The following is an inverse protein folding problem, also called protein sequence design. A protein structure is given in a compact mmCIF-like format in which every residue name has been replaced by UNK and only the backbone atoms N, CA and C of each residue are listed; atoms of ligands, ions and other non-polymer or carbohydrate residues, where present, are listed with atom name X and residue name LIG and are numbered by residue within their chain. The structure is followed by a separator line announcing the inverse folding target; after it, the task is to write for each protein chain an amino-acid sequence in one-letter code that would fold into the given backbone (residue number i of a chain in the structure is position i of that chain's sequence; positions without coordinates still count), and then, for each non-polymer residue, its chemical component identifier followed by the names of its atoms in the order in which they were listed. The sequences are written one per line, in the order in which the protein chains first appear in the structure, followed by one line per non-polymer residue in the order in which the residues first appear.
data_IF_343181587671
#
_entry.id   IF_343181587671
#
_cell.length_a   1.000
_cell.length_b   1.000
_cell.length_c   1.000
_cell.angle_alpha   90.00
_cell.angle_beta   90.00
_cell.angle_gamma   90.00
#
_symmetry.space_group_name_H-M   'P 1'
#
loop_
_entity.id
_entity.type
_entity.pdbx_description
1 polymer ?
#
# COMPACT_ATOMS: atom_id res chain seq x y z
N UNK A 1 13.91 2.58 19.25
CA UNK A 1 13.89 2.22 18.30
C UNK A 1 11.89 2.48 18.58
N UNK A 2 11.62 3.73 17.93
CA UNK A 2 9.85 3.95 17.98
C UNK A 2 9.43 3.08 16.51
N UNK A 3 8.85 2.11 16.60
CA UNK A 3 7.89 1.56 15.48
C UNK A 3 6.61 2.46 15.24
N UNK A 4 6.98 2.60 13.53
CA UNK A 4 5.85 3.53 13.47
C UNK A 4 4.26 3.09 13.38
N UNK A 5 3.45 3.73 14.40
CA UNK A 5 2.14 3.02 14.18
C UNK A 5 1.70 3.51 12.62
N UNK A 6 1.53 2.23 11.97
CA UNK A 6 0.84 2.30 11.01
C UNK A 6 -0.85 2.47 11.58
N UNK A 7 -1.13 3.36 10.81
CA UNK A 7 -3.06 3.05 10.99
C UNK A 7 -3.58 2.43 10.12
N UNK A 8 -4.87 1.77 10.01
CA UNK A 8 -5.79 1.77 8.70
C UNK A 8 -6.34 2.51 7.56
N UNK A 9 -5.75 2.42 6.82
CA UNK A 9 -5.74 3.16 5.43
C UNK A 9 -6.55 2.63 4.92
N UNK A 10 -7.77 3.58 4.20
CA UNK A 10 -8.50 3.34 3.12
C UNK A 10 -7.73 2.96 1.65
N UNK A 11 -7.61 1.96 1.42
CA UNK A 11 -6.89 1.33 -0.09
C UNK A 11 -7.08 2.25 -1.29
N UNK A 12 -8.35 2.62 -1.35
CA UNK A 12 -8.25 4.18 -2.44
C UNK A 12 -7.23 4.93 -2.51
N UNK A 13 -7.08 5.44 -0.88
CA UNK A 13 -5.94 6.62 -1.09
C UNK A 13 -4.61 6.37 -1.26
N UNK A 14 -4.23 4.97 -1.17
CA UNK A 14 -3.54 4.16 -1.40
C UNK A 14 -3.26 4.57 -2.65
N UNK A 15 -4.03 3.90 -3.47
CA UNK A 15 -3.73 3.53 -4.99
C UNK A 15 -4.19 5.08 -6.10
N UNK A 16 -5.12 5.80 -5.07
CA UNK A 16 -5.18 7.47 -5.99
C UNK A 16 -3.70 7.98 -5.96
N UNK A 17 -2.70 7.93 -4.84
CA UNK A 17 -1.37 8.17 -4.48
C UNK A 17 -0.96 7.69 -5.00
N UNK A 18 -0.46 6.49 -5.72
CA UNK A 18 0.49 5.75 -6.15
C UNK A 18 0.24 6.10 -7.83
N UNK A 19 -0.87 6.19 -8.72
CA UNK A 19 -1.67 6.61 -9.57
C UNK A 19 -1.30 8.32 -10.21
N UNK A 20 -1.64 9.07 -8.58
CA UNK A 20 -1.18 10.19 -9.29
C UNK A 20 0.58 10.89 -9.45
N UNK A 21 1.21 9.84 -8.45
CA UNK A 21 2.49 10.00 -7.82
C UNK A 21 4.19 8.98 -8.64
N UNK A 22 3.31 7.89 -8.76
CA UNK A 22 3.94 7.06 -9.84
C UNK A 22 4.07 6.69 -11.06
N UNK A 23 4.94 6.20 -11.98
CA UNK A 23 4.30 6.19 -13.41
C UNK A 23 3.72 5.15 -13.63
N UNK A 24 2.88 4.77 -14.57
CA UNK A 24 2.10 3.60 -15.16
C UNK A 24 1.93 2.55 -14.81
N UNK A 25 1.02 1.50 -14.60
CA UNK A 25 1.28 0.35 -13.64
C UNK A 25 2.39 0.00 -12.51
N UNK A 26 2.74 1.16 -11.83
CA UNK A 26 2.79 0.84 -10.33
C UNK A 26 2.45 0.26 -9.62
N UNK A 27 1.02 0.48 -9.58
CA UNK A 27 0.03 0.10 -8.40
C UNK A 27 0.01 -1.56 -9.10
N UNK A 28 -0.06 -2.07 -10.18
CA UNK A 28 0.05 -3.26 -10.49
C UNK A 28 1.30 -4.51 -10.08
N UNK A 29 2.36 -3.36 -10.21
CA UNK A 29 3.58 -4.13 -10.07
C UNK A 29 3.55 -4.21 -8.48
N UNK A 30 3.30 -3.19 -7.73
CA UNK A 30 3.59 -3.35 -6.28
C UNK A 30 2.28 -4.31 -6.04
N UNK A 31 1.26 -4.47 -6.03
CA UNK A 31 0.52 -5.84 -5.83
C UNK A 31 1.06 -6.79 -6.43
N UNK A 32 1.73 -7.34 -7.49
CA UNK A 32 2.49 -8.62 -7.77
C UNK A 32 3.22 -8.60 -6.93
N UNK A 33 4.08 -7.59 -6.54
CA UNK A 33 5.13 -8.33 -5.50
C UNK A 33 4.82 -8.49 -4.29
N UNK A 34 3.75 -7.65 -3.40
CA UNK A 34 3.63 -7.91 -2.10
C UNK A 34 2.23 -8.79 -2.27
N UNK A 35 1.66 -10.18 -3.54
CA UNK A 35 0.43 -10.46 -3.46
C UNK A 35 0.46 -11.54 -1.98
N UNK A 36 2.11 -11.99 -1.82
CA UNK A 36 1.29 -13.19 -0.53
C UNK A 36 0.89 -12.52 0.68
N UNK A 37 1.27 -11.18 0.69
CA UNK A 37 0.79 -10.47 2.09
C UNK A 37 -0.41 -10.50 1.63
N UNK A 38 -0.97 -9.89 1.12
CA UNK A 38 -2.25 -9.71 0.33
C UNK A 38 -3.39 -10.62 0.48
N UNK A 39 -2.91 -11.92 0.15
CA UNK A 39 -3.81 -13.35 0.11
C UNK A 39 -3.64 -13.91 1.93
N UNK A 40 -2.55 -13.37 2.07
CA UNK A 40 -1.93 -13.52 4.09
C UNK A 40 -2.99 -13.19 4.96
N UNK A 41 -3.33 -12.24 4.70
CA UNK A 41 -4.39 -11.31 5.24
C UNK A 41 -6.14 -10.91 4.70
N UNK A 42 -6.33 -11.91 3.69
CA UNK A 42 -7.16 -12.37 2.83
C UNK A 42 -8.49 -10.81 2.23
N UNK A 43 -7.48 -10.11 1.36
CA UNK A 43 -7.30 -9.11 1.09
C UNK A 43 -7.40 -9.31 -0.55
N UNK A 44 -7.95 -9.08 -1.40
CA UNK A 44 -8.12 -9.12 -2.78
C UNK A 44 -7.97 -7.60 -3.61
N UNK A 45 -6.40 -6.94 -4.23
CA UNK A 45 -6.54 -6.20 -4.46
C UNK A 45 -6.94 -5.46 -6.29
N UNK A 46 -7.60 -6.50 -6.78
CA UNK A 46 -8.59 -6.21 -7.54
C UNK A 46 -10.10 -5.76 -7.65
N UNK A 47 -10.68 -6.25 -5.99
CA UNK A 47 -12.02 -5.90 -5.82
C UNK A 47 -11.54 -5.09 -4.53
N UNK A 48 -11.22 -3.79 -4.50
CA UNK A 48 -10.99 -2.66 -4.10
C UNK A 48 -12.17 -1.88 -4.17
N UNK A 49 -13.18 -2.09 -2.66
CA UNK A 49 -14.18 -1.10 -3.07
C UNK A 49 -13.66 0.11 -2.08
N UNK A 50 -14.55 1.37 -1.96
CA UNK A 50 -14.29 2.60 -1.38
C UNK A 50 -14.04 2.56 0.20
N UNK A 51 -15.03 1.13 0.50
CA UNK A 51 -14.71 0.64 1.76
C UNK A 51 -13.79 -0.01 2.49
N UNK A 52 -12.73 -0.21 1.28
CA UNK A 52 -11.71 -1.59 1.84
C UNK A 52 -10.65 -0.72 2.60
N UNK A 53 -10.82 -1.20 3.75
CA UNK A 53 -9.54 -0.54 4.69
C UNK A 53 -7.86 -1.38 4.86
N UNK A 54 -7.31 -1.31 4.78
CA UNK A 54 -6.01 -2.03 4.46
C UNK A 54 -5.24 -2.12 5.84
N UNK A 55 -4.87 -3.25 6.22
CA UNK A 55 -4.40 -3.18 7.50
C UNK A 55 -3.10 -2.90 7.82
N UNK A 56 -2.78 -2.21 8.76
CA UNK A 56 -0.92 -1.80 8.96
C UNK A 56 -0.03 -2.32 8.66
N UNK A 57 -0.09 -4.11 8.19
CA UNK A 57 1.09 -4.63 7.98
C UNK A 57 1.08 -4.40 6.29
N UNK A 58 -0.32 -4.59 5.85
CA UNK A 58 -0.28 -4.57 4.41
C UNK A 58 0.38 -2.73 3.64
N UNK A 59 0.00 -1.70 4.58
CA UNK A 59 0.17 -0.39 4.45
C UNK A 59 1.90 -0.36 4.73
N UNK A 60 2.11 -1.03 5.32
CA UNK A 60 3.79 -1.14 5.64
C UNK A 60 4.41 -1.65 4.48
N UNK A 61 4.39 -2.80 3.89
CA UNK A 61 4.31 -3.66 2.81
C UNK A 61 4.70 -2.99 1.79
N UNK A 62 3.59 -2.17 1.58
CA UNK A 62 3.43 -1.67 0.23
C UNK A 62 4.35 -0.11 0.34
N UNK A 63 4.50 0.50 1.49
CA UNK A 63 5.37 1.57 2.04
C UNK A 63 7.01 1.19 1.54
N UNK A 64 7.13 0.10 2.06
CA UNK A 64 8.68 -0.51 1.72
C UNK A 64 8.78 -0.44 0.65
N UNK A 65 7.64 -1.08 -0.02
CA UNK A 65 7.88 -1.76 -1.89
C UNK A 65 8.16 -0.02 -2.39
N UNK A 66 7.19 0.76 -2.35
CA UNK A 66 7.40 1.89 -2.75
C UNK A 66 8.48 2.69 -2.52
N UNK A 67 9.21 2.60 -1.55
CA UNK A 67 10.31 3.40 -1.03
C UNK A 67 11.84 2.72 -1.30
N UNK A 68 11.60 1.18 -1.37
CA UNK A 68 12.48 0.36 -2.24
C UNK A 68 12.88 0.62 -3.84
N UNK A 69 11.48 0.89 -4.62
CA UNK A 69 11.67 0.66 -6.03
C UNK A 69 11.55 1.78 -6.68
N UNK A 70 10.84 3.09 -6.04
CA UNK A 70 10.44 4.25 -6.42
C UNK A 70 11.40 5.92 -5.84
N UNK A 71 12.17 5.40 -4.60
CA UNK A 71 12.56 6.36 -3.12
C UNK A 71 11.60 7.45 -3.22
N UNK A 72 10.43 7.36 -3.02
CA UNK A 72 9.44 7.90 -2.70
C UNK A 72 8.36 7.45 -0.93
N UNK A 73 8.13 8.08 -0.60
CA UNK A 73 7.12 7.75 0.81
C UNK A 73 5.98 8.28 0.85
N UNK A 74 4.97 6.89 1.12
CA UNK A 74 3.63 7.83 1.68
C UNK A 74 3.50 8.00 2.78
N UNK A 75 2.90 9.35 2.13
CA UNK A 75 2.39 10.44 3.37
C UNK A 75 1.76 10.23 4.45
N UNK A 76 1.05 9.05 4.19
CA UNK A 76 0.21 8.48 5.17
C UNK A 76 0.65 7.30 6.44
N UNK A 77 1.42 6.78 6.25
CA UNK A 77 2.62 5.78 6.63
C UNK A 77 3.14 6.08 7.97
N UNK A 78 3.38 7.09 8.41
CA UNK A 78 3.91 8.09 9.57
C UNK A 78 3.23 9.49 9.73
N UNK A 79 1.92 9.12 10.84
CA UNK A 79 1.48 10.11 11.59
C UNK A 79 0.87 9.40 12.95
#
# INVERSE_FOLDING_TARGET
MKQPVVMDVPAKVIVDWVNQNLPPLSWQIIVMQNMKVFIKHNVTPSKFTDETVLNPEIVRTISLSIKERYQKELPFAEK
#
